data_IF_440248090366
#
_entry.id   IF_440248090366
#
_cell.length_a   1.000
_cell.length_b   1.000
_cell.length_c   1.000
_cell.angle_alpha   90.00
_cell.angle_beta   90.00
_cell.angle_gamma   90.00
#
_symmetry.space_group_name_H-M   'P 1'
#
loop_
_entity.id
_entity.type
_entity.pdbx_description
1 polymer ?
#
# COMPACT_ATOMS: atom_id res chain seq x y z
N UNK A 1 32.94 32.70 24.52
CA UNK A 1 33.07 31.84 25.61
C UNK A 1 31.78 30.39 25.19
N UNK A 2 31.59 29.96 24.03
CA UNK A 2 30.37 28.91 23.64
C UNK A 2 30.67 28.37 22.14
N UNK A 3 31.83 27.49 21.61
CA UNK A 3 31.71 26.87 20.57
C UNK A 3 32.31 25.38 20.73
N UNK A 4 32.64 25.28 22.05
CA UNK A 4 33.16 24.45 22.85
C UNK A 4 32.06 23.05 23.40
N UNK A 5 31.11 23.34 23.50
CA UNK A 5 29.74 22.50 23.67
C UNK A 5 28.82 21.97 23.04
N UNK A 6 29.22 22.54 21.65
CA UNK A 6 27.71 21.88 20.27
C UNK A 6 28.80 20.69 20.08
N UNK A 7 29.85 20.65 19.84
CA UNK A 7 30.94 19.31 19.04
C UNK A 7 30.91 18.28 20.57
N UNK A 8 30.29 18.04 21.43
CA UNK A 8 30.54 16.90 22.43
C UNK A 8 29.19 16.07 22.17
N UNK A 9 28.35 16.79 22.47
CA UNK A 9 26.83 16.43 21.96
C UNK A 9 27.08 15.75 21.09
N UNK A 10 27.81 16.06 19.72
CA UNK A 10 27.38 15.39 18.29
C UNK A 10 28.24 13.99 18.28
N UNK A 11 28.99 13.99 18.81
CA UNK A 11 30.14 13.23 19.15
C UNK A 11 29.44 11.64 20.12
N UNK A 12 28.83 12.00 21.20
CA UNK A 12 27.79 10.90 21.40
C UNK A 12 26.72 10.17 21.29
N UNK A 13 25.99 11.08 20.76
CA UNK A 13 25.20 10.64 19.65
C UNK A 13 25.54 9.98 18.50
N UNK A 14 26.47 10.12 17.69
CA UNK A 14 27.15 9.75 16.95
C UNK A 14 27.72 8.54 17.25
N UNK A 15 28.38 8.14 18.49
CA UNK A 15 28.71 6.59 19.02
C UNK A 15 27.81 6.03 19.09
N UNK A 16 27.16 6.36 20.38
CA UNK A 16 25.90 5.21 20.77
C UNK A 16 24.96 4.84 19.51
N UNK A 17 24.79 5.40 18.53
CA UNK A 17 23.99 5.17 17.39
C UNK A 17 24.31 3.93 16.91
N UNK A 18 26.12 4.32 16.61
CA UNK A 18 26.75 3.31 15.72
C UNK A 18 27.23 1.70 16.82
N UNK A 19 26.89 1.63 17.67
CA UNK A 19 26.86 0.89 18.73
C UNK A 19 25.41 -0.15 18.92
N UNK A 20 24.64 0.59 18.56
CA UNK A 20 23.16 0.02 18.67
C UNK A 20 22.65 -0.71 17.09
N UNK A 21 23.79 0.04 15.37
CA UNK A 21 23.63 -0.52 14.61
C UNK A 21 24.47 -1.22 14.18
N UNK A 22 25.59 -1.15 14.87
CA UNK A 22 26.40 -2.40 14.71
C UNK A 22 26.19 -3.71 15.39
N UNK A 23 25.22 -3.81 16.47
CA UNK A 23 24.37 -4.79 17.41
C UNK A 23 23.37 -5.36 16.35
N UNK A 24 22.90 -4.97 15.57
CA UNK A 24 21.66 -5.28 15.17
C UNK A 24 22.07 -5.43 13.16
N UNK A 25 23.54 -5.00 12.91
CA UNK A 25 24.05 -5.47 11.56
C UNK A 25 24.86 -6.70 11.41
N UNK A 26 25.69 -6.99 13.03
CA UNK A 26 25.81 -8.30 13.24
C UNK A 26 24.97 -9.68 13.76
N UNK A 27 23.81 -9.68 14.24
CA UNK A 27 22.99 -10.21 14.35
C UNK A 27 22.16 -11.09 12.87
N UNK A 28 22.48 -10.01 12.13
CA UNK A 28 21.81 -10.19 10.26
C UNK A 28 22.95 -11.00 9.53
N UNK A 29 24.47 -10.40 9.93
CA UNK A 29 26.10 -10.88 9.35
C UNK A 29 26.32 -12.13 9.93
N UNK A 30 26.12 -12.59 11.12
CA UNK A 30 27.06 -13.71 12.06
C UNK A 30 26.18 -14.89 11.99
N UNK A 31 24.62 -14.84 11.11
CA UNK A 31 24.17 -15.96 10.33
C UNK A 31 24.69 -16.79 8.85
N UNK A 32 25.43 -16.03 8.70
CA UNK A 32 26.24 -16.54 7.19
C UNK A 32 27.43 -16.82 7.16
N UNK A 33 27.73 -16.76 8.06
CA UNK A 33 29.26 -18.00 8.27
C UNK A 33 29.45 -18.61 9.39
N UNK A 34 28.57 -20.11 9.17
CA UNK A 34 28.20 -21.33 9.56
C UNK A 34 27.88 -22.50 9.29
N UNK A 35 28.00 -23.21 8.05
CA UNK A 35 26.83 -24.48 7.69
C UNK A 35 27.43 -25.02 6.12
N UNK A 36 28.66 -24.94 5.59
CA UNK A 36 28.88 -25.76 4.60
C UNK A 36 28.65 -27.52 4.93
N UNK A 37 27.01 -27.81 4.68
CA UNK A 37 26.35 -29.09 5.41
C UNK A 37 25.16 -29.33 4.30
N UNK A 38 25.12 -30.54 3.44
CA UNK A 38 24.51 -30.23 2.71
C UNK A 38 22.99 -31.22 3.47
N UNK A 39 22.35 -29.99 4.11
CA UNK A 39 21.21 -30.50 5.06
C UNK A 39 19.58 -30.56 3.89
N UNK A 40 19.65 -31.60 3.38
CA UNK A 40 18.06 -31.69 3.59
C UNK A 40 17.13 -30.78 3.95
N UNK A 41 16.59 -29.93 2.91
CA UNK A 41 15.36 -28.94 3.71
C UNK A 41 14.15 -29.77 4.15
N UNK A 42 13.87 -30.12 5.10
CA UNK A 42 12.78 -30.73 5.70
C UNK A 42 11.77 -29.90 5.52
N UNK A 43 10.81 -30.46 4.39
CA UNK A 43 9.52 -29.88 4.02
C UNK A 43 8.77 -29.50 5.70
N UNK A 44 8.15 -28.35 5.65
CA UNK A 44 7.38 -28.33 6.98
C UNK A 44 5.76 -28.13 6.19
N UNK A 45 4.97 -28.79 6.61
CA UNK A 45 3.62 -28.59 6.87
C UNK A 45 3.18 -27.47 7.58
N UNK A 46 3.11 -26.73 7.29
CA UNK A 46 2.76 -25.72 8.42
C UNK A 46 1.37 -26.02 8.93
N UNK A 47 0.81 -26.17 9.86
CA UNK A 47 -0.47 -26.40 10.49
C UNK A 47 -0.17 -25.77 12.13
N UNK A 48 -1.53 -25.01 12.31
CA UNK A 48 -1.73 -24.05 13.46
C UNK A 48 -2.28 -25.40 14.68
N UNK A 49 -1.65 -26.65 14.78
CA UNK A 49 -2.40 -27.19 16.11
C UNK A 49 -0.68 -26.89 16.97
N UNK A 50 -1.05 -26.53 17.82
CA UNK A 50 -0.33 -26.45 18.97
C UNK A 50 0.36 -27.97 19.37
N UNK A 51 1.43 -28.30 18.99
CA UNK A 51 1.63 -29.55 19.71
C UNK A 51 1.51 -29.57 21.40
N UNK A 52 1.08 -29.38 22.19
CA UNK A 52 0.84 -29.82 23.40
C UNK A 52 1.14 -28.31 24.40
N UNK A 53 -0.15 -27.95 25.12
CA UNK A 53 0.13 -27.24 26.48
C UNK A 53 -0.63 -28.03 26.96
N UNK A 54 -0.06 -28.81 28.42
CA UNK A 54 -1.20 -29.04 29.19
C UNK A 54 -2.10 -28.18 30.23
N UNK A 55 -3.06 -28.66 30.71
CA UNK A 55 -3.94 -27.63 31.45
C UNK A 55 -3.42 -27.55 32.22
N UNK A 56 -3.83 -26.02 32.89
CA UNK A 56 -3.60 -25.74 34.33
C UNK A 56 -4.97 -24.73 34.29
N UNK A 57 -5.56 -25.20 34.63
CA UNK A 57 -7.15 -24.85 35.48
C UNK A 57 -6.95 -23.54 36.23
N UNK A 58 -6.97 -22.22 36.13
CA UNK A 58 -7.36 -21.75 37.40
C UNK A 58 -8.44 -20.46 36.31
N UNK A 59 -9.54 -20.82 36.29
CA UNK A 59 -11.04 -19.69 36.06
C UNK A 59 -10.50 -19.05 37.07
N UNK A 60 -10.65 -17.62 37.62
CA UNK A 60 -11.41 -16.74 38.08
C UNK A 60 -11.82 -15.85 37.46
N UNK A 61 -12.88 -16.11 37.72
CA UNK A 61 -14.20 -15.17 37.32
C UNK A 61 -13.96 -13.95 37.09
N UNK A 62 -13.84 -13.10 36.19
CA UNK A 62 -14.48 -11.40 36.04
C UNK A 62 -15.69 -11.60 34.90
N UNK A 63 -17.13 -11.56 35.54
CA UNK A 63 -18.24 -11.19 34.64
C UNK A 63 -17.93 -9.82 34.05
N UNK A 64 -17.35 -10.05 32.90
CA UNK A 64 -18.12 -9.02 31.67
C UNK A 64 -18.80 -9.48 30.75
N UNK A 65 -20.44 -9.39 30.44
CA UNK A 65 -21.05 -10.08 29.53
C UNK A 65 -20.28 -10.27 27.98
N UNK A 66 -19.51 -11.06 26.98
CA UNK A 66 -19.63 -10.60 25.64
C UNK A 66 -20.71 -10.74 25.15
N UNK A 67 -21.46 -10.51 24.36
CA UNK A 67 -22.57 -10.87 23.52
C UNK A 67 -22.54 -11.43 22.97
N UNK A 68 -22.81 -12.44 22.37
CA UNK A 68 -22.16 -13.51 21.10
C UNK A 68 -23.29 -12.93 20.01
N UNK A 69 -22.15 -11.97 19.53
CA UNK A 69 -22.74 -11.60 18.11
C UNK A 69 -22.58 -12.19 17.10
N UNK A 70 -22.43 -13.47 16.92
CA UNK A 70 -22.26 -14.46 15.78
C UNK A 70 -23.42 -14.74 15.42
N UNK A 71 -24.96 -14.04 15.44
CA UNK A 71 -26.00 -13.90 14.82
C UNK A 71 -26.18 -13.43 13.83
N UNK A 72 -25.22 -11.85 13.86
CA UNK A 72 -25.54 -10.85 12.75
C UNK A 72 -25.01 -11.09 11.50
N UNK A 73 -24.00 -12.49 11.51
CA UNK A 73 -22.72 -13.20 9.99
C UNK A 73 -23.91 -14.10 9.80
N UNK A 74 -24.54 -13.66 8.44
CA UNK A 74 -25.16 -14.82 7.70
C UNK A 74 -23.97 -15.98 7.17
N UNK A 75 -23.64 -16.76 7.32
CA UNK A 75 -22.80 -17.53 6.49
C UNK A 75 -21.72 -17.60 7.42
N UNK A 76 -21.37 -17.47 8.36
CA UNK A 76 -19.92 -17.43 9.23
C UNK A 76 -19.40 -18.63 9.63
N UNK A 77 -18.69 -19.24 9.62
CA UNK A 77 -18.22 -20.67 10.10
C UNK A 77 -17.56 -20.64 11.34
N UNK A 78 -16.88 -18.99 11.45
CA UNK A 78 -15.85 -18.90 13.17
C UNK A 78 -14.76 -18.60 12.18
N UNK A 79 -13.45 -18.52 13.21
CA UNK A 79 -12.13 -18.16 12.78
C UNK A 79 -11.58 -18.54 11.63
N UNK A 80 -11.83 -18.16 10.45
CA UNK A 80 -10.83 -19.47 9.56
C UNK A 80 -9.35 -19.00 9.88
N UNK A 81 -8.94 -19.44 10.85
CA UNK A 81 -7.41 -19.97 11.17
C UNK A 81 -6.89 -21.17 10.83
N UNK A 82 -6.28 -21.34 9.43
CA UNK A 82 -6.14 -22.52 9.14
C UNK A 82 -6.70 -23.98 8.49
N UNK A 83 -8.00 -23.42 7.80
CA UNK A 83 -8.75 -24.36 6.89
C UNK A 83 -8.00 -24.99 5.63
N UNK A 84 -6.76 -24.29 5.46
CA UNK A 84 -6.23 -24.57 3.93
C UNK A 84 -4.90 -24.69 4.46
N UNK A 85 -4.47 -26.54 4.18
CA UNK A 85 -3.23 -26.72 4.69
C UNK A 85 -2.43 -26.98 3.03
N UNK A 86 -1.10 -26.27 3.22
CA UNK A 86 0.16 -26.05 2.12
C UNK A 86 1.18 -26.72 2.86
N UNK A 87 1.48 -27.11 2.10
CA UNK A 87 3.30 -27.67 2.44
C UNK A 87 3.95 -26.09 2.07
N UNK A 88 5.05 -25.70 3.24
CA UNK A 88 5.55 -24.63 2.78
C UNK A 88 6.42 -24.97 2.14
N UNK A 89 6.99 -23.93 0.98
CA UNK A 89 7.66 -24.29 -0.31
C UNK A 89 7.67 -25.53 -1.23
N UNK A 90 6.22 -25.76 -1.38
CA UNK A 90 5.41 -25.97 -2.55
C UNK A 90 4.93 -25.23 -3.54
N UNK A 91 4.53 -26.01 -4.50
CA UNK A 91 4.21 -25.06 -5.94
C UNK A 91 2.98 -24.88 -5.35
N UNK A 92 2.59 -23.65 -5.74
CA UNK A 92 0.97 -23.11 -5.46
C UNK A 92 0.20 -24.19 -6.22
N UNK A 93 0.61 -24.50 -7.35
CA UNK A 93 -0.23 -25.22 -8.85
C UNK A 93 -0.11 -26.72 -7.92
N UNK A 94 0.57 -27.45 -7.01
CA UNK A 94 0.64 -28.84 -6.81
C UNK A 94 0.10 -29.13 -4.93
N UNK A 95 0.07 -28.03 -4.36
CA UNK A 95 -1.16 -27.78 -3.41
C UNK A 95 -2.66 -28.50 -3.81
N UNK A 96 -3.45 -28.73 -2.55
CA UNK A 96 -4.52 -29.72 -2.83
C UNK A 96 -5.79 -28.73 -3.09
N UNK A 97 -6.69 -29.24 -4.04
CA UNK A 97 -7.68 -28.52 -4.75
C UNK A 97 -9.01 -28.48 -3.95
N UNK A 98 -8.55 -29.23 -2.59
CA UNK A 98 -9.82 -30.08 -2.11
C UNK A 98 -10.31 -29.19 -0.95
N UNK A 99 -9.43 -27.70 -0.46
CA UNK A 99 -9.62 -26.95 0.42
C UNK A 99 -9.65 -25.43 -0.62
N UNK A 100 -10.88 -25.31 -0.01
CA UNK A 100 -11.56 -24.35 -1.02
C UNK A 100 -12.15 -23.12 0.02
N UNK A 101 -11.65 -21.62 -0.18
CA UNK A 101 -12.02 -20.52 0.50
C UNK A 101 -13.39 -20.77 1.08
N UNK A 102 -14.14 -20.57 2.21
CA UNK A 102 -15.42 -20.91 3.24
C UNK A 102 -16.39 -20.30 2.30
N UNK A 103 -16.26 -18.87 1.32
CA UNK A 103 -17.12 -18.24 0.74
C UNK A 103 -16.91 -17.12 1.72
N UNK A 104 -18.15 -15.92 0.50
CA UNK A 104 -18.10 -14.38 1.56
C UNK A 104 -19.10 -15.01 2.49
N UNK A 105 -19.40 -13.96 2.97
CA UNK A 105 -20.12 -13.74 4.64
C UNK A 105 -21.41 -12.46 4.31
N UNK A 106 -22.79 -12.98 4.68
CA UNK A 106 -23.39 -11.30 4.77
C UNK A 106 -23.17 -11.02 6.21
N UNK A 107 -22.88 -9.47 6.19
CA UNK A 107 -22.29 -8.69 7.40
C UNK A 107 -23.20 -7.56 7.03
N UNK A 108 -23.41 -6.72 8.42
CA UNK A 108 -23.68 -5.29 8.57
C UNK A 108 -22.39 -4.44 8.13
N UNK A 109 -20.80 -4.75 7.92
CA UNK A 109 -19.93 -4.18 7.74
C UNK A 109 -19.40 -4.83 6.37
N UNK A 110 -18.74 -4.34 5.87
CA UNK A 110 -17.90 -4.63 4.71
C UNK A 110 -16.76 -3.92 4.07
N UNK A 111 -16.24 -4.46 3.82
CA UNK A 111 -14.56 -3.71 2.95
C UNK A 111 -14.56 -4.49 1.40
N UNK A 112 -13.85 -3.63 0.38
CA UNK A 112 -13.74 -3.63 -0.75
C UNK A 112 -12.43 -4.58 -0.53
N UNK A 113 -12.64 -5.67 -1.30
CA UNK A 113 -11.22 -7.06 -1.38
C UNK A 113 -11.33 -6.95 -2.99
N UNK A 114 -9.80 -6.76 -3.04
CA UNK A 114 -9.31 -6.62 -4.67
C UNK A 114 -8.06 -6.91 -4.83
N UNK A 115 -7.98 -7.98 -6.05
CA UNK A 115 -6.79 -8.42 -6.69
C UNK A 115 -6.19 -8.21 -7.85
N UNK A 116 -4.69 -7.55 -8.38
CA UNK A 116 -4.99 -6.93 -9.26
C UNK A 116 -3.45 -8.08 -9.61
N UNK A 117 -3.07 -7.94 -11.01
CA UNK A 117 -1.38 -7.96 -11.61
C UNK A 117 -1.20 -7.37 -12.03
N UNK A 118 -0.08 -6.75 -12.40
CA UNK A 118 1.20 -6.12 -13.54
C UNK A 118 0.31 -4.56 -12.88
N UNK A 119 0.33 -4.04 -12.08
CA UNK A 119 0.14 -2.74 -11.40
C UNK A 119 -1.14 -2.27 -11.82
N UNK A 120 -2.02 -3.25 -11.28
CA UNK A 120 -3.64 -2.78 -11.57
C UNK A 120 -4.13 -3.17 -13.39
N UNK A 121 -3.35 -3.52 -13.74
CA UNK A 121 -3.70 -3.55 -15.56
C UNK A 121 -4.55 -4.85 -15.78
N UNK A 122 -4.40 -5.68 -14.75
CA UNK A 122 -5.48 -7.22 -14.89
C UNK A 122 -5.62 -7.30 -13.98
N UNK A 123 -7.21 -7.35 -13.66
CA UNK A 123 -7.94 -7.69 -12.29
C UNK A 123 -8.28 -9.44 -12.48
N UNK A 124 -7.88 -9.76 -11.07
CA UNK A 124 -7.95 -11.41 -11.15
C UNK A 124 -9.59 -11.28 -9.52
N UNK A 125 -9.29 -10.46 -8.90
CA UNK A 125 -10.56 -10.57 -8.33
C UNK A 125 -11.65 -9.21 -7.52
N UNK A 126 -11.78 -8.56 -7.42
CA UNK A 126 -12.94 -7.50 -7.09
C UNK A 126 -14.06 -7.81 -6.69
N UNK A 127 -14.79 -7.95 -5.15
CA UNK A 127 -15.68 -8.04 -4.41
C UNK A 127 -15.97 -7.06 -3.39
N UNK A 128 -16.98 -6.59 -3.17
CA UNK A 128 -17.80 -5.76 -1.92
C UNK A 128 -17.76 -6.96 -0.76
N UNK A 129 -16.96 -7.34 0.08
CA UNK A 129 -16.96 -8.60 0.56
C UNK A 129 -17.33 -8.54 2.29
N UNK A 130 -18.40 -9.17 3.18
CA UNK A 130 -18.68 -9.18 4.48
C UNK A 130 -17.08 -9.03 5.58
N UNK A 131 -17.82 -8.17 6.47
CA UNK A 131 -16.44 -8.04 7.99
C UNK A 131 -16.92 -8.60 8.96
N UNK A 132 -16.23 -9.39 9.45
CA UNK A 132 -16.77 -9.70 11.06
C UNK A 132 -15.67 -8.76 11.71
N UNK A 133 -16.67 -8.42 12.60
CA UNK A 133 -15.84 -6.91 13.71
C UNK A 133 -14.73 -7.85 14.16
N UNK A 134 -13.72 -6.96 14.05
CA UNK A 134 -12.51 -7.25 14.81
C UNK A 134 -11.59 -8.16 14.35
N UNK A 135 -12.23 -8.85 13.33
CA UNK A 135 -11.54 -9.84 12.47
C UNK A 135 -10.06 -9.08 11.73
N UNK A 136 -9.01 -9.98 11.37
CA UNK A 136 -7.79 -9.77 11.02
C UNK A 136 -8.16 -9.97 9.26
N UNK A 137 -7.11 -8.96 8.47
CA UNK A 137 -7.23 -8.91 6.88
C UNK A 137 -6.72 -10.51 6.37
N UNK A 138 -6.29 -10.90 7.17
CA UNK A 138 -5.56 -12.49 6.79
C UNK A 138 -7.03 -13.62 6.96
N UNK A 139 -7.79 -13.47 7.42
CA UNK A 139 -9.00 -14.08 7.65
C UNK A 139 -10.05 -13.95 6.75
N UNK A 140 -10.06 -12.44 6.49
CA UNK A 140 -11.15 -12.19 5.11
C UNK A 140 -10.50 -12.59 3.86
N UNK A 141 -9.19 -12.88 3.58
CA UNK A 141 -8.35 -13.23 2.19
C UNK A 141 -9.01 -15.11 2.77
N UNK A 142 -8.66 -15.72 3.68
CA UNK A 142 -9.17 -17.08 4.01
C UNK A 142 -10.22 -17.25 3.46
N UNK A 143 -11.03 -16.67 3.68
CA UNK A 143 -12.51 -16.52 3.18
C UNK A 143 -13.11 -16.01 1.78
N UNK A 144 -12.22 -15.88 1.20
CA UNK A 144 -12.37 -15.11 -0.18
C UNK A 144 -11.93 -15.98 -1.23
N UNK A 145 -10.63 -16.04 -1.31
CA UNK A 145 -9.32 -16.57 -1.94
C UNK A 145 -8.61 -17.83 -1.35
N UNK A 146 -7.96 -18.40 -2.55
CA UNK A 146 -7.06 -19.56 -2.58
C UNK A 146 -5.91 -18.54 -2.18
N UNK A 147 -5.20 -18.96 -0.82
CA UNK A 147 -4.16 -17.85 -0.37
C UNK A 147 -3.28 -19.18 -0.17
N UNK A 148 -2.06 -19.33 -0.33
CA UNK A 148 -0.52 -19.19 0.47
C UNK A 148 0.72 -18.87 0.80
N UNK A 149 0.73 -19.19 2.30
CA UNK A 149 1.34 -18.00 3.24
C UNK A 149 2.98 -18.90 3.50
N UNK A 150 4.29 -17.81 3.72
CA UNK A 150 5.24 -18.61 4.09
C UNK A 150 5.56 -17.92 4.93
N UNK A 151 7.25 -18.21 5.63
CA UNK A 151 7.51 -17.92 7.29
C UNK A 151 6.31 -17.98 8.29
N UNK A 152 6.20 -19.20 8.69
CA UNK A 152 5.06 -19.50 9.57
C UNK A 152 4.02 -18.82 9.44
N UNK A 153 3.26 -18.24 8.02
CA UNK A 153 1.95 -18.21 7.68
C UNK A 153 1.45 -16.34 7.92
N UNK A 154 2.79 -15.52 8.37
CA UNK A 154 2.50 -14.06 7.98
C UNK A 154 2.56 -13.48 7.05
N UNK A 155 3.35 -14.03 6.17
CA UNK A 155 3.58 -13.79 4.73
C UNK A 155 2.62 -14.10 3.50
N UNK A 156 1.90 -13.62 2.82
CA UNK A 156 1.57 -13.80 1.80
C UNK A 156 1.98 -14.37 0.56
N UNK A 157 2.34 -15.78 -0.01
CA UNK A 157 2.99 -16.20 -0.99
C UNK A 157 2.71 -16.79 -1.90
N UNK A 158 1.01 -16.88 -2.15
CA UNK A 158 0.41 -16.90 -3.48
C UNK A 158 -0.93 -16.17 -3.51
N UNK A 159 -1.43 -16.50 -4.29
CA UNK A 159 -3.62 -15.46 -4.09
C UNK A 159 -3.71 -16.62 -5.67
N UNK A 160 -4.88 -17.55 -5.49
CA UNK A 160 -5.35 -17.95 -6.81
C UNK A 160 -4.40 -18.87 -7.64
N UNK A 161 -3.88 -19.56 -7.19
CA UNK A 161 -2.63 -19.94 -8.00
C UNK A 161 -1.61 -19.27 -8.28
N UNK A 162 -1.89 -18.09 -8.47
CA UNK A 162 -0.35 -17.06 -8.84
C UNK A 162 0.66 -16.76 -7.55
N UNK A 163 2.05 -17.61 -7.69
CA UNK A 163 3.18 -17.30 -6.51
C UNK A 163 4.08 -16.14 -6.43
N UNK A 164 4.54 -16.23 -5.15
CA UNK A 164 5.86 -15.49 -5.67
C UNK A 164 6.89 -15.94 -5.84
N UNK A 165 7.65 -15.28 -7.30
CA UNK A 165 8.60 -15.75 -8.02
C UNK A 165 10.05 -15.31 -7.07
N UNK A 166 9.93 -15.12 -6.33
CA UNK A 166 11.13 -14.41 -5.32
C UNK A 166 11.02 -15.40 -3.78
N UNK A 167 10.58 -15.67 -3.05
CA UNK A 167 10.18 -16.77 -1.96
C UNK A 167 10.02 -18.20 -2.26
N UNK A 168 10.99 -18.85 -1.84
CA UNK A 168 11.38 -20.62 -2.24
C UNK A 168 12.27 -20.81 -3.47
N UNK A 169 12.22 -19.39 -4.24
CA UNK A 169 12.92 -19.62 -5.56
C UNK A 169 14.72 -19.28 -5.33
N UNK A 170 15.77 -19.72 -6.34
CA UNK A 170 17.04 -19.41 -5.80
C UNK A 170 17.64 -19.42 -7.43
N UNK A 171 19.06 -18.78 -7.27
CA UNK A 171 19.59 -18.84 -8.62
C UNK A 171 18.97 -17.86 -9.57
N UNK A 172 19.34 -18.70 -10.94
CA UNK A 172 18.85 -18.03 -12.23
C UNK A 172 17.08 -17.97 -12.09
N UNK A 173 16.12 -18.53 -11.28
CA UNK A 173 14.74 -18.82 -11.40
C UNK A 173 14.23 -17.98 -10.43
N UNK A 174 14.95 -17.41 -9.49
CA UNK A 174 14.60 -15.95 -8.58
C UNK A 174 14.30 -14.84 -9.54
N UNK A 175 12.62 -14.54 -9.24
CA UNK A 175 11.96 -13.05 -9.88
C UNK A 175 12.15 -12.95 -8.91
N UNK A 176 12.29 -10.87 -9.14
CA UNK A 176 12.05 -9.98 -8.53
C UNK A 176 10.23 -9.88 -8.38
N UNK A 177 9.55 -10.53 -8.52
CA UNK A 177 8.13 -10.47 -8.46
C UNK A 177 7.19 -10.98 -7.31
N UNK A 178 6.49 -10.55 -6.77
CA UNK A 178 5.89 -10.87 -5.52
C UNK A 178 4.47 -9.83 -5.62
N UNK A 179 3.82 -10.24 -3.94
CA UNK A 179 2.68 -9.64 -3.94
C UNK A 179 2.98 -8.66 -2.78
N UNK A 180 2.17 -7.55 -3.30
CA UNK A 180 2.12 -6.36 -2.22
C UNK A 180 0.65 -5.64 -2.03
N UNK A 181 0.58 -4.98 -1.02
CA UNK A 181 -1.16 -4.83 -0.38
C UNK A 181 -1.29 -3.60 0.00
N UNK A 182 -2.01 -2.85 -0.26
CA UNK A 182 -2.98 -1.24 0.23
C UNK A 182 -3.54 -1.82 0.96
N UNK A 183 -3.85 -0.53 1.72
CA UNK A 183 -5.05 -0.32 2.66
C UNK A 183 -5.67 0.97 2.56
N UNK A 184 -6.39 1.22 1.95
CA UNK A 184 -7.22 2.32 1.51
C UNK A 184 -6.03 3.55 0.57
N UNK A 185 -5.42 2.73 -0.15
CA UNK A 185 -4.36 3.30 -1.16
C UNK A 185 -3.20 3.55 -0.77
N UNK A 186 -2.99 3.19 0.70
CA UNK A 186 -1.58 3.42 1.72
C UNK A 186 -0.78 2.33 1.56
N UNK A 187 0.53 1.67 1.18
CA UNK A 187 1.38 0.42 1.53
C UNK A 187 1.18 0.20 3.04
N UNK A 188 0.48 -1.01 3.25
CA UNK A 188 0.91 -1.23 4.73
C UNK A 188 1.88 -1.31 5.24
N UNK A 189 2.19 -1.01 6.64
CA UNK A 189 3.47 -0.99 6.98
C UNK A 189 3.44 -2.46 8.55
N UNK A 190 2.76 -3.01 8.34
CA UNK A 190 2.30 -4.20 8.51
C UNK A 190 1.40 -5.25 7.93
N UNK A 191 1.82 -6.91 8.84
CA UNK A 191 1.48 -7.69 7.48
C UNK A 191 -0.27 -7.89 7.36
N UNK A 192 -0.85 -8.45 7.02
CA UNK A 192 -2.23 -8.57 6.56
C UNK A 192 -2.93 -9.38 7.74
N UNK A 193 -2.04 -10.45 8.42
CA UNK A 193 -2.18 -11.14 9.44
C UNK A 193 -2.38 -10.38 10.92
N UNK A 194 -1.92 -8.38 11.04
CA UNK A 194 -2.09 -8.03 11.81
C UNK A 194 -2.86 -6.84 11.71
N UNK A 195 -3.20 -6.79 10.58
CA UNK A 195 -4.04 -5.54 9.82
C UNK A 195 -5.54 -6.15 10.64
N UNK A 196 -6.03 -5.02 11.41
CA UNK A 196 -7.74 -4.99 11.00
C UNK A 196 -8.37 -4.23 10.58
N UNK A 197 -9.45 -4.66 9.32
CA UNK A 197 -9.83 -3.78 8.81
C UNK A 197 -11.08 -3.36 9.62
N UNK A 198 -11.66 -1.38 8.62
CA UNK A 198 -12.96 -0.92 9.70
C UNK A 198 -13.72 -1.22 8.36
N UNK A 199 -15.15 -0.96 8.28
CA UNK A 199 -16.11 -1.05 7.38
C UNK A 199 -15.71 0.37 6.19
N UNK A 200 -15.59 -0.07 5.41
CA UNK A 200 -15.78 0.59 3.99
C UNK A 200 -14.39 0.78 3.60
N UNK A 201 -13.21 0.00 4.34
CA UNK A 201 -12.15 -0.04 3.86
C UNK A 201 -11.96 -0.74 2.18
N UNK A 202 -10.91 -0.63 1.51
CA UNK A 202 -10.31 -1.26 0.41
C UNK A 202 -9.06 -1.68 0.78
N UNK A 203 -9.27 -3.37 0.55
CA UNK A 203 -8.10 -3.84 0.67
C UNK A 203 -7.35 -4.19 -0.69
N UNK A 204 -6.37 -3.49 -1.03
CA UNK A 204 -5.72 -3.82 -2.51
C UNK A 204 -4.60 -4.98 -2.58
N UNK A 205 -4.58 -5.66 -3.20
CA UNK A 205 -3.47 -6.32 -3.51
C UNK A 205 -3.45 -6.46 -5.02
N UNK A 206 -1.68 -6.46 -5.17
CA UNK A 206 -1.27 -6.31 -6.53
C UNK A 206 -0.23 -7.49 -6.72
N UNK A 207 -0.45 -8.38 -7.79
CA UNK A 207 1.08 -8.97 -8.09
C UNK A 207 1.62 -8.35 -9.55
N UNK A 208 2.81 -7.43 -8.99
CA UNK A 208 3.91 -7.08 -10.15
C UNK A 208 5.37 -7.06 -9.65
N UNK A 209 6.23 -7.18 -10.81
CA UNK A 209 7.79 -6.61 -10.52
C UNK A 209 8.30 -5.83 -9.66
N UNK A 210 9.32 -5.65 -9.19
CA UNK A 210 9.66 -4.87 -7.84
C UNK A 210 11.44 -4.76 -8.23
N UNK A 211 11.64 -4.79 -9.32
CA UNK A 211 13.34 -5.06 -9.48
C UNK A 211 13.85 -3.80 -9.90
N UNK A 212 13.16 -2.32 -10.68
CA UNK A 212 13.55 -1.14 -10.24
C UNK A 212 12.58 -0.12 -9.00
N UNK A 213 11.46 -0.95 -8.61
CA UNK A 213 10.89 -0.31 -7.90
C UNK A 213 10.52 -1.28 -6.86
N UNK A 214 11.10 -0.43 -5.73
CA UNK A 214 11.29 -1.63 -4.34
C UNK A 214 10.08 -1.86 -3.76
N UNK A 215 9.57 -0.46 -3.36
CA UNK A 215 8.03 -0.52 -3.16
C UNK A 215 7.34 0.84 -3.51
N UNK A 216 5.97 0.82 -3.29
CA UNK A 216 5.03 1.71 -3.95
C UNK A 216 4.18 2.15 -2.75
N UNK A 217 4.66 3.32 -2.24
CA UNK A 217 4.04 3.97 -0.90
C UNK A 217 2.74 4.09 -0.64
N UNK A 218 1.98 4.53 -1.82
CA UNK A 218 1.04 5.09 -2.17
C UNK A 218 -0.06 5.24 -3.44
N UNK A 219 -1.06 4.53 -3.86
CA UNK A 219 -1.44 4.62 -4.99
C UNK A 219 -3.06 5.30 -4.94
N UNK A 220 -3.09 5.32 -5.77
CA UNK A 220 -4.41 6.68 -6.25
C UNK A 220 -6.11 5.63 -6.38
N UNK A 221 -5.95 4.03 -7.37
CA UNK A 221 -7.05 3.50 -7.12
C UNK A 221 -7.70 3.19 -6.28
N UNK A 222 -7.57 3.60 -5.09
CA UNK A 222 -8.59 3.63 -3.69
C UNK A 222 -8.97 4.96 -3.53
N UNK A 223 -9.23 5.72 -4.16
CA UNK A 223 -9.76 7.16 -3.82
C UNK A 223 -11.19 6.83 -3.95
N UNK A 224 -11.49 7.15 -2.67
CA UNK A 224 -11.51 8.84 -2.33
C UNK A 224 -11.25 8.11 -0.81
N UNK A 225 -10.85 6.37 -0.39
CA UNK A 225 -10.66 5.78 1.08
C UNK A 225 -9.17 6.72 1.52
N UNK A 226 -8.34 6.85 0.94
CA UNK A 226 -7.23 6.82 1.76
C UNK A 226 -7.56 8.53 2.79
N UNK A 227 -8.74 9.11 2.28
CA UNK A 227 -9.11 10.61 2.80
C UNK A 227 -10.01 9.70 3.24
N UNK A 228 -11.08 9.36 3.22
CA UNK A 228 -12.35 9.21 4.53
C UNK A 228 -11.52 8.20 5.36
N UNK A 229 -10.80 7.19 5.12
CA UNK A 229 -11.01 6.18 6.64
C UNK A 229 -9.60 6.22 6.77
N UNK A 230 -8.71 6.30 5.71
CA UNK A 230 -7.04 6.68 6.63
C UNK A 230 -6.56 5.07 6.04
N UNK A 231 -5.74 5.17 7.17
CA UNK A 231 -4.97 3.86 8.00
C UNK A 231 -5.82 3.18 8.60
N UNK A 232 -6.38 1.71 9.15
CA UNK A 232 -7.21 1.06 10.66
C UNK A 232 -7.86 2.10 10.63
N UNK A 233 -8.51 2.89 10.05
CA UNK A 233 -9.78 3.60 10.65
C UNK A 233 -9.17 5.64 11.03
N UNK A 234 -7.82 5.38 10.99
CA UNK A 234 -6.89 7.02 11.90
C UNK A 234 -7.06 7.59 10.27
N UNK A 235 -7.36 8.44 10.50
CA UNK A 235 -7.19 9.55 10.23
C UNK A 235 -6.92 10.70 10.53
N UNK A 236 -5.25 11.58 10.40
CA UNK A 236 -5.03 12.69 10.40
C UNK A 236 -5.60 14.07 10.19
N UNK A 237 -6.68 13.84 9.07
CA UNK A 237 -7.38 15.40 8.48
C UNK A 237 -6.37 15.19 6.84
N UNK A 238 -7.12 16.24 5.94
CA UNK A 238 -6.87 16.17 5.21
C UNK A 238 -6.12 17.81 4.73
N UNK A 239 -5.25 18.30 4.02
CA UNK A 239 -4.82 19.30 3.34
C UNK A 239 -5.36 19.53 1.95
N UNK A 240 -6.00 20.41 1.30
CA UNK A 240 -5.95 20.52 -0.27
C UNK A 240 -4.71 21.83 -0.12
N UNK A 241 -3.53 21.68 -0.71
CA UNK A 241 -2.82 22.82 -1.24
C UNK A 241 -3.01 23.52 -2.62
N UNK A 242 -2.81 24.87 -2.46
CA UNK A 242 -3.44 24.97 -3.99
C UNK A 242 -1.91 26.31 -4.50
N UNK A 243 -1.90 26.08 -6.06
CA UNK A 243 -1.26 27.09 -6.39
C UNK A 243 -2.33 28.31 -6.53
N UNK A 244 -1.46 29.54 -6.97
CA UNK A 244 -2.64 30.71 -6.36
C UNK A 244 -4.02 31.05 -7.79
N UNK A 245 -3.67 30.13 -8.98
CA UNK A 245 -4.48 30.02 -9.99
C UNK A 245 -6.02 28.98 -9.66
N UNK A 246 -5.70 27.85 -8.73
CA UNK A 246 -6.51 26.72 -8.45
C UNK A 246 -6.94 27.34 -7.35
N UNK A 247 -7.31 28.09 -6.39
CA UNK A 247 -7.76 28.27 -5.08
C UNK A 247 -9.13 27.90 -5.37
N UNK A 248 -10.37 28.32 -6.34
CA UNK A 248 -11.42 28.06 -6.66
C UNK A 248 -11.70 26.35 -7.13
N UNK A 249 -10.81 25.65 -7.52
CA UNK A 249 -11.00 24.45 -7.99
C UNK A 249 -10.35 23.74 -6.96
N UNK A 250 -9.39 24.37 -5.64
CA UNK A 250 -9.46 23.34 -4.79
C UNK A 250 -10.80 23.38 -3.64
N UNK A 251 -11.26 24.25 -3.50
CA UNK A 251 -12.48 24.32 -2.78
C UNK A 251 -13.44 23.44 -3.56
N UNK A 252 -13.74 23.39 -4.65
CA UNK A 252 -14.64 22.11 -5.57
C UNK A 252 -14.00 20.45 -5.24
N UNK A 253 -12.68 20.32 -4.99
CA UNK A 253 -12.24 19.52 -4.53
C UNK A 253 -12.79 19.27 -3.42
N UNK A 254 -12.85 20.34 -2.37
CA UNK A 254 -12.99 20.08 -0.79
C UNK A 254 -14.82 19.47 -0.88
N UNK A 255 -15.62 20.34 -1.71
CA UNK A 255 -16.88 19.76 -1.50
C UNK A 255 -16.78 18.49 -2.08
N UNK A 256 -16.40 18.29 -2.98
CA UNK A 256 -15.90 17.23 -3.33
C UNK A 256 -15.67 15.74 -1.94
N UNK A 257 -15.15 15.52 -1.92
CA UNK A 257 -14.18 15.26 -0.61
C UNK A 257 -15.12 14.96 -0.01
N UNK A 258 -15.96 15.84 0.64
CA UNK A 258 -16.86 15.75 1.49
C UNK A 258 -18.27 15.36 1.55
N UNK A 259 -18.77 15.22 -0.22
CA UNK A 259 -19.35 14.66 -0.86
C UNK A 259 -19.50 13.21 -0.57
N UNK A 260 -18.39 12.96 -0.71
CA UNK A 260 -17.88 11.52 -0.95
C UNK A 260 -17.53 11.02 0.78
N UNK A 261 -18.25 11.97 1.49
CA UNK A 261 -18.17 11.18 3.57
C UNK A 261 -16.46 11.57 4.22
N UNK A 262 -15.72 12.48 2.99
CA UNK A 262 -14.38 12.81 3.68
C UNK A 262 -14.58 14.33 4.76
N UNK A 263 -13.96 13.90 6.40
CA UNK A 263 -14.77 15.01 7.33
C UNK A 263 -13.93 16.12 7.91
N UNK A 264 -12.47 16.17 7.25
CA UNK A 264 -11.72 16.87 8.15
C UNK A 264 -10.91 17.28 6.98
N UNK A 265 -11.08 18.66 6.26
CA UNK A 265 -10.37 19.38 5.15
C UNK A 265 -10.00 20.47 5.36
N UNK A 266 -8.96 20.67 5.14
CA UNK A 266 -8.56 22.29 5.26
C UNK A 266 -8.40 23.00 3.84
N UNK A 267 -8.32 23.87 3.29
CA UNK A 267 -7.83 24.03 1.84
C UNK A 267 -7.05 25.79 2.48
N UNK A 268 -5.54 25.54 1.59
CA UNK A 268 -4.60 26.45 2.19
C UNK A 268 -3.89 26.45 0.74
N UNK A 269 -3.23 28.07 1.20
CA UNK A 269 -1.63 28.27 -0.32
C UNK A 269 -0.76 27.59 0.12
N UNK A 270 -0.12 26.66 -1.36
CA UNK A 270 0.73 25.91 -1.04
C UNK A 270 2.29 26.08 -0.84
N UNK A 271 2.53 25.63 0.31
CA UNK A 271 4.01 25.98 0.95
C UNK A 271 4.49 24.91 0.90
N UNK A 272 6.13 24.27 0.24
CA UNK A 272 6.78 23.51 -0.02
C UNK A 272 7.62 22.78 1.11
N UNK A 273 7.55 23.49 2.19
CA UNK A 273 8.50 23.34 3.07
C UNK A 273 7.26 21.98 4.16
N UNK A 274 5.86 21.89 3.96
CA UNK A 274 5.43 21.30 4.12
C UNK A 274 4.91 19.64 3.74
N UNK A 275 5.84 19.29 2.70
CA UNK A 275 5.70 18.19 1.72
C UNK A 275 6.83 17.48 2.45
N UNK A 276 8.01 17.71 3.15
CA UNK A 276 9.12 16.88 3.72
C UNK A 276 8.64 15.48 4.12
N UNK A 277 7.94 16.23 5.61
CA UNK A 277 7.41 15.15 6.76
C UNK A 277 5.82 15.69 6.60
N UNK A 278 5.35 15.35 5.97
CA UNK A 278 3.28 15.67 6.10
C UNK A 278 2.99 14.52 7.40
N UNK A 279 1.89 15.50 8.44
CA UNK A 279 1.52 15.28 9.73
C UNK A 279 0.03 14.91 8.99
N UNK A 280 -0.47 15.33 8.09
CA UNK A 280 -1.58 15.01 7.72
C UNK A 280 -1.28 14.83 5.99
N UNK A 281 -2.69 14.31 5.33
CA UNK A 281 -2.74 13.45 4.35
C UNK A 281 -2.86 15.26 3.48
N UNK A 282 -2.09 15.21 2.30
CA UNK A 282 -1.53 16.05 1.44
C UNK A 282 -2.52 15.87 -0.05
N UNK A 283 -2.94 16.83 -0.53
CA UNK A 283 -3.23 16.97 -1.68
C UNK A 283 -2.50 17.98 -2.88
N UNK A 284 -1.49 18.28 -3.28
CA UNK A 284 -1.11 19.41 -4.15
C UNK A 284 -1.60 19.39 -5.45
N UNK A 285 -1.96 20.72 -5.49
CA UNK A 285 -2.85 21.20 -6.60
C UNK A 285 -2.61 22.21 -7.42
N UNK A 286 -1.66 22.20 -8.72
CA UNK A 286 -1.01 23.44 -9.39
C UNK A 286 -0.45 22.34 -10.23
N UNK A 287 -0.01 23.55 -11.31
CA UNK A 287 0.93 23.36 -12.54
C UNK A 287 1.96 22.34 -11.88
N UNK A 288 3.24 21.96 -12.67
CA UNK A 288 4.27 21.23 -12.44
C UNK A 288 5.66 22.52 -12.10
N UNK A 289 5.43 23.01 -12.55
CA UNK A 289 6.48 24.36 -12.86
C UNK A 289 6.57 25.23 -11.84
N UNK A 290 4.98 25.41 -11.25
CA UNK A 290 4.66 26.35 -9.92
C UNK A 290 5.03 25.10 -8.38
N UNK A 291 4.43 24.32 -8.64
CA UNK A 291 4.85 23.26 -7.23
C UNK A 291 6.01 23.33 -7.32
N UNK A 292 7.16 22.68 -8.35
CA UNK A 292 8.18 22.27 -7.91
C UNK A 292 8.88 23.25 -8.21
N UNK A 293 9.28 24.26 -8.28
CA UNK A 293 9.64 25.37 -8.42
C UNK A 293 10.84 25.90 -6.62
N UNK A 294 9.65 26.07 -5.80
CA UNK A 294 10.90 26.08 -4.45
C UNK A 294 10.71 24.70 -3.66
N UNK A 295 10.47 23.65 -4.38
CA UNK A 295 10.41 21.66 -4.01
C UNK A 295 11.68 21.19 -4.57
N UNK A 296 12.80 21.18 -3.38
CA UNK A 296 13.51 20.34 -3.36
C UNK A 296 12.74 18.88 -3.80
N UNK A 297 11.92 18.30 -2.91
CA UNK A 297 11.41 17.38 -2.43
C UNK A 297 10.70 16.76 -4.10
N UNK A 298 10.00 17.95 -4.62
CA UNK A 298 9.28 17.53 -5.73
C UNK A 298 10.04 17.36 -6.91
N UNK A 299 11.43 17.98 -7.01
CA UNK A 299 12.05 18.03 -8.00
C UNK A 299 12.97 16.71 -8.28
N UNK A 300 13.12 16.08 -6.58
CA UNK A 300 13.97 15.24 -6.48
C UNK A 300 13.12 13.65 -7.05
N UNK A 301 12.04 13.98 -6.48
CA UNK A 301 10.66 12.87 -6.74
C UNK A 301 10.87 12.54 -8.62
N UNK A 302 10.82 13.74 -9.18
CA UNK A 302 10.84 13.47 -10.62
C UNK A 302 12.22 13.11 -11.34
N UNK A 303 13.03 13.21 -10.86
CA UNK A 303 14.11 12.49 -10.80
C UNK A 303 14.76 11.40 -10.81
N UNK A 304 14.03 10.96 -10.00
CA UNK A 304 14.00 9.67 -8.71
C UNK A 304 13.01 8.85 -9.36
N UNK A 305 11.82 8.99 -10.15
CA UNK A 305 10.49 8.60 -10.22
C UNK A 305 10.49 7.71 -9.94
N UNK A 306 10.87 6.41 -10.90
CA UNK A 306 11.45 5.21 -10.93
C UNK A 306 11.94 4.26 -9.39
N UNK A 307 12.13 4.60 -8.66
CA UNK A 307 12.79 4.49 -7.41
C UNK A 307 11.30 4.87 -6.20
N UNK A 308 10.51 5.69 -6.27
CA UNK A 308 9.58 6.30 -5.73
C UNK A 308 8.31 5.57 -5.88
N UNK A 309 7.72 4.94 -7.00
CA UNK A 309 6.85 4.26 -7.79
C UNK A 309 5.82 5.51 -8.46
N UNK A 310 6.33 6.81 -9.19
CA UNK A 310 5.89 7.54 -9.79
C UNK A 310 6.41 7.06 -11.26
N UNK A 311 4.99 6.71 -12.42
CA UNK A 311 5.27 6.55 -13.40
C UNK A 311 5.03 7.68 -14.53
N UNK A 312 5.22 8.90 -14.04
CA UNK A 312 5.29 9.93 -15.02
C UNK A 312 6.92 11.17 -14.62
N UNK A 313 6.68 11.72 -15.86
CA UNK A 313 8.03 12.63 -16.02
C UNK A 313 7.35 13.72 -16.35
N UNK A 314 8.07 14.98 -15.61
CA UNK A 314 7.84 16.53 -16.39
C UNK A 314 9.42 16.65 -16.91
N UNK A 315 9.69 16.94 -17.90
CA UNK A 315 10.69 17.41 -18.55
C UNK A 315 10.47 18.25 -20.27
N UNK A 316 11.44 19.36 -19.97
CA UNK A 316 11.60 20.05 -21.30
C UNK A 316 9.92 20.24 -21.71
N UNK A 317 8.78 21.08 -20.65
CA UNK A 317 7.48 21.36 -20.97
C UNK A 317 6.73 20.26 -20.71
N UNK A 318 7.14 18.97 -21.31
CA UNK A 318 6.44 18.34 -21.18
C UNK A 318 5.76 17.36 -20.37
N UNK A 319 5.17 16.19 -20.41
CA UNK A 319 4.52 15.16 -19.46
C UNK A 319 4.58 14.06 -20.18
N UNK A 320 5.84 13.30 -19.59
CA UNK A 320 5.91 11.89 -20.09
C UNK A 320 5.31 10.77 -19.03
N UNK A 321 4.69 9.78 -19.78
CA UNK A 321 4.42 8.56 -19.02
C UNK A 321 5.04 7.53 -19.54
N UNK A 322 5.56 6.98 -18.30
CA UNK A 322 6.31 5.78 -18.23
C UNK A 322 6.33 4.35 -18.45
N UNK A 323 6.73 3.58 -18.32
CA UNK A 323 7.08 1.88 -18.02
C UNK A 323 6.96 1.72 -16.45
N UNK A 324 7.23 0.56 -16.12
CA UNK A 324 7.41 -0.22 -15.08
C UNK A 324 9.00 0.32 -14.80
N UNK A 325 9.89 0.14 -15.96
CA UNK A 325 11.15 0.13 -15.95
C UNK A 325 11.56 1.76 -15.63
N UNK A 326 10.74 2.64 -15.95
CA UNK A 326 10.45 4.12 -15.54
C UNK A 326 11.23 4.49 -17.39
N UNK A 327 11.03 3.78 -18.40
CA UNK A 327 11.56 4.42 -19.59
C UNK A 327 10.28 5.04 -20.13
N UNK A 328 9.93 6.40 -20.72
CA UNK A 328 8.96 6.85 -21.49
C UNK A 328 9.04 5.92 -22.60
N UNK A 329 7.31 5.74 -22.82
CA UNK A 329 6.11 5.35 -23.08
C UNK A 329 5.62 6.45 -24.34
N UNK A 330 5.46 7.39 -23.94
CA UNK A 330 4.38 8.10 -24.54
C UNK A 330 4.98 9.86 -23.44
N UNK A 331 4.73 10.92 -24.80
CA UNK A 331 5.15 12.10 -23.86
C UNK A 331 3.83 13.29 -24.38
N UNK A 332 3.76 13.79 -23.74
CA UNK A 332 2.39 14.73 -24.14
C UNK A 332 2.73 16.56 -23.81
N UNK A 333 2.52 17.30 -24.39
CA UNK A 333 2.51 18.91 -24.86
C UNK A 333 1.41 19.23 -23.64
N UNK A 334 0.21 18.09 -23.63
CA UNK A 334 -0.72 18.73 -22.95
C UNK A 334 -1.16 18.03 -22.32
N UNK A 335 -0.57 17.70 -21.21
CA UNK A 335 -1.10 16.27 -20.27
C UNK A 335 -0.86 16.80 -18.71
N UNK A 336 -2.61 16.17 -18.26
CA UNK A 336 -2.17 15.98 -16.82
C UNK A 336 -1.72 14.89 -15.98
N UNK A 337 -1.78 14.65 -15.26
CA UNK A 337 -1.79 14.27 -13.99
C UNK A 337 -1.81 14.02 -12.96
N UNK A 338 -2.34 12.29 -11.96
CA UNK A 338 -2.88 12.26 -10.79
C UNK A 338 -2.05 11.32 -10.16
N UNK A 339 -0.82 10.98 -9.39
CA UNK A 339 -0.17 9.86 -8.62
C UNK A 339 -0.09 10.39 -7.36
N UNK A 340 0.07 9.74 -6.47
CA UNK A 340 0.40 9.58 -5.14
C UNK A 340 2.29 9.08 -4.38
N UNK A 341 2.46 10.05 -3.43
CA UNK A 341 3.45 9.18 -2.87
C UNK A 341 3.51 9.19 -1.18
N UNK A 342 4.17 8.93 -0.38
CA UNK A 342 4.62 9.63 1.01
C UNK A 342 5.92 9.82 1.40
N UNK A 343 6.55 10.27 2.50
CA UNK A 343 7.68 10.47 3.05
C UNK A 343 8.90 9.62 3.00
N UNK A 344 8.32 8.14 2.81
CA UNK A 344 9.16 7.16 2.78
C UNK A 344 8.32 5.48 3.19
N UNK A 345 9.01 4.56 3.17
CA UNK A 345 8.88 3.54 3.75
C UNK A 345 8.18 3.56 5.13
N UNK A 346 6.80 3.22 5.37
CA UNK A 346 6.21 2.76 6.39
C UNK A 346 5.54 4.19 6.74
N UNK A 347 5.45 4.94 6.13
CA UNK A 347 4.84 6.08 6.00
C UNK A 347 3.26 6.06 6.04
N UNK A 348 2.52 6.27 6.52
CA UNK A 348 0.78 6.07 6.44
C UNK A 348 0.22 7.58 6.02
N UNK A 349 1.17 8.61 5.67
CA UNK A 349 0.60 9.89 5.35
C UNK A 349 0.76 10.08 3.94
N UNK A 350 -0.01 9.32 3.08
CA UNK A 350 0.38 9.90 1.43
C UNK A 350 0.10 11.13 1.21
N UNK A 351 0.94 11.69 0.14
CA UNK A 351 0.91 13.04 -0.55
C UNK A 351 0.38 12.74 -2.10
N UNK A 352 -0.51 13.13 -2.28
CA UNK A 352 -0.99 12.79 -3.57
C UNK A 352 -1.12 14.64 -4.29
N UNK A 353 -0.67 14.39 -5.85
CA UNK A 353 -0.69 15.30 -6.89
C UNK A 353 -1.52 15.25 -7.76
N UNK A 354 -2.42 16.42 -7.97
CA UNK A 354 -3.25 17.25 -9.32
C UNK A 354 -2.60 18.01 -10.02
N UNK A 355 -1.79 17.61 -10.70
CA UNK A 355 -1.19 18.41 -11.08
C UNK A 355 -0.68 18.44 -13.08
N UNK A 356 -0.07 19.34 -13.64
CA UNK A 356 -0.13 19.23 -15.24
C UNK A 356 0.79 19.93 -15.84
N UNK A 357 1.22 20.04 -17.40
CA UNK A 357 2.45 20.81 -17.54
C UNK A 357 1.50 22.38 -18.14
N UNK A 358 0.55 22.47 -18.12
CA UNK A 358 -0.12 23.75 -18.15
C UNK A 358 -1.46 23.58 -17.39
N UNK A 359 -2.52 24.73 -16.96
CA UNK A 359 -3.38 25.47 -16.22
C UNK A 359 -4.58 23.90 -17.07
N UNK A 360 -5.39 23.49 -18.29
CA UNK A 360 -5.84 23.31 -18.75
C UNK A 360 -5.84 21.72 -18.17
N UNK A 361 -4.56 21.04 -18.58
CA UNK A 361 -4.41 19.34 -17.95
C UNK A 361 -4.55 19.75 -16.70
N UNK A 362 -4.10 20.64 -16.02
CA UNK A 362 -4.36 20.31 -14.10
C UNK A 362 -6.06 20.41 -13.65
N UNK A 363 -6.80 20.82 -14.41
CA UNK A 363 -8.14 21.03 -14.01
C UNK A 363 -9.02 19.43 -15.12
N UNK A 364 -7.97 19.16 -16.29
CA UNK A 364 -8.68 17.71 -16.51
C UNK A 364 -8.05 16.83 -15.71
N UNK A 365 -7.02 16.71 -15.30
CA UNK A 365 -7.07 16.06 -14.09
C UNK A 365 -7.85 15.41 -12.68
N UNK A 366 -8.12 17.05 -12.30
CA UNK A 366 -9.09 17.29 -11.63
C UNK A 366 -10.61 16.82 -11.54
N UNK A 367 -10.65 17.27 -12.73
CA UNK A 367 -12.21 16.58 -13.06
C UNK A 367 -12.11 14.84 -13.13
N UNK A 368 -11.47 14.53 -13.05
CA UNK A 368 -11.00 12.83 -13.08
C UNK A 368 -11.75 12.31 -11.82
N UNK A 369 -10.96 13.16 -10.69
CA UNK A 369 -11.38 13.34 -9.22
C UNK A 369 -13.13 13.70 -8.62
N UNK A 370 -13.18 14.43 -9.53
CA UNK A 370 -14.40 15.05 -8.83
C UNK A 370 -15.55 14.58 -9.69
N UNK A 371 -16.09 13.84 -10.86
CA UNK A 371 -16.86 13.89 -12.13
C UNK A 371 -16.35 12.31 -12.17
N UNK A 372 -15.35 11.50 -12.31
CA UNK A 372 -15.58 10.44 -13.05
C UNK A 372 -14.16 9.69 -12.38
N UNK A 373 -14.20 9.53 -10.95
CA UNK A 373 -13.22 9.12 -9.80
C UNK A 373 -13.36 7.12 -10.18
N UNK A 374 -14.63 6.90 -10.62
CA UNK A 374 -14.28 4.94 -10.69
C UNK A 374 -13.72 4.78 -11.85
N UNK A 375 -13.54 6.02 -12.97
CA UNK A 375 -12.44 5.33 -14.25
C UNK A 375 -11.01 4.78 -13.57
N UNK A 376 -10.32 5.31 -12.53
CA UNK A 376 -9.00 5.47 -12.33
C UNK A 376 -9.07 4.40 -10.81
N UNK A 377 -10.56 3.50 -10.56
CA UNK A 377 -10.08 2.23 -10.04
C UNK A 377 -8.99 1.19 -10.37
N UNK A 378 -8.36 0.88 -9.28
CA UNK A 378 -6.90 0.11 -9.50
C UNK A 378 -5.91 1.01 -9.81
N UNK A 379 -5.96 1.78 -10.36
CA UNK A 379 -5.12 2.50 -11.23
C UNK A 379 -3.50 2.99 -9.79
N UNK A 380 -2.27 2.52 -10.28
CA UNK A 380 -1.14 3.21 -9.63
C UNK A 380 -1.23 4.81 -9.64
N UNK A 381 -1.06 4.78 -10.96
CA UNK A 381 -1.29 6.47 -11.41
C UNK A 381 -1.92 6.76 -12.93
N UNK A 382 -2.07 8.06 -12.78
CA UNK A 382 -2.71 8.15 -14.01
C UNK A 382 -2.66 9.49 -15.05
N UNK A 383 -2.01 9.13 -16.25
CA UNK A 383 -2.06 10.50 -16.97
C UNK A 383 -3.54 10.83 -17.81
N UNK A 384 -3.82 11.96 -17.76
CA UNK A 384 -4.96 12.91 -18.60
C UNK A 384 -4.35 13.68 -19.86
N UNK A 385 -5.03 12.88 -20.70
CA UNK A 385 -4.45 13.67 -22.38
C UNK A 385 -5.37 13.41 -23.41
N UNK A 386 -5.44 14.55 -23.90
CA UNK A 386 -6.21 13.99 -25.21
C UNK A 386 -8.18 13.21 -25.25
N UNK A 387 -8.17 13.69 -24.49
CA UNK A 387 -9.42 13.45 -23.61
C UNK A 387 -9.48 11.80 -22.72
N UNK A 388 -8.03 11.08 -23.38
CA UNK A 388 -8.32 9.93 -22.35
C UNK A 388 -7.26 10.25 -21.43
N UNK A 389 -7.82 8.72 -20.24
CA UNK A 389 -7.25 8.23 -19.07
C UNK A 389 -6.22 6.88 -19.10
N UNK A 390 -5.57 7.19 -18.92
CA UNK A 390 -4.28 6.27 -18.83
C UNK A 390 -3.68 5.94 -17.57
N UNK A 391 -3.98 4.39 -17.54
CA UNK A 391 -3.08 4.47 -16.62
C UNK A 391 -1.53 4.12 -16.53
N UNK A 392 -0.96 4.39 -15.66
CA UNK A 392 0.76 4.39 -15.53
C UNK A 392 1.20 3.60 -13.71
N UNK A 393 2.18 2.35 -14.42
CA UNK A 393 3.00 2.11 -15.06
C UNK A 393 2.45 1.89 -16.54
N UNK A 394 2.75 2.00 -17.91
CA UNK A 394 3.03 1.18 -18.75
C UNK A 394 3.82 -0.16 -18.45
N UNK A 395 3.08 -1.73 -18.82
CA UNK A 395 3.91 -2.89 -18.95
C UNK A 395 4.45 -3.36 -19.96
N UNK A 396 5.75 -3.75 -19.86
CA UNK A 396 6.99 -4.26 -21.15
C UNK A 396 6.37 -5.60 -21.25
#
# INVERSE_FOLDING_TARGET
MEVKSFLIYKNEVYYMFKKRILGLICIVLILFSLGCGKNEQKTRVITNKNTKTDVVDNVTKDKNEKRDDTNIYEGYKGPVQGEIKYQEGRPATQNSQDLKASGDIKSPYNIDLVVTKDFGHSKMFSNNVGLVKDEVGMEVLFRNLDIQTAYGGGFVNAINGLESKYTFFSGADRKKEDWFYWVNGILAPIGVAEYRPVDGDTIWWDYHEWATTMFIPAVIGSYPEPFRNGFGGKNPGTVVMYTEKFKKDAEALKKSLMDKGVKSIDVVPYNASNIEKPDKYHILLGTWNELAKDSKRLKDMNWKNKLEGVYVEFKDGKLNALDNTGKTIKSFDKGGAIYATSAGMGSIVPVWLITGNNESSVRDALNILVKKSESIKSYFGAVVAEENIISVPFIQ
#
